data_IF_588474960643
#
_entry.id   IF_588474960643
#
_cell.length_a   1.000
_cell.length_b   1.000
_cell.length_c   1.000
_cell.angle_alpha   90.00
_cell.angle_beta   90.00
_cell.angle_gamma   90.00
#
_symmetry.space_group_name_H-M   'P 1'
#
loop_
_entity.id
_entity.type
_entity.pdbx_description
1 polymer ?
#
# COMPACT_ATOMS: atom_id res chain seq x y z
N UNK A 1 -14.86 6.31 5.15
CA UNK A 1 -13.57 6.78 5.74
C UNK A 1 -12.30 6.70 5.62
N UNK A 2 -11.40 7.26 6.63
CA UNK A 2 -10.08 7.89 5.33
C UNK A 2 -8.90 6.83 6.31
N UNK A 3 -7.79 6.62 5.20
CA UNK A 3 -6.85 6.58 5.11
C UNK A 3 -5.87 7.71 5.62
N UNK A 4 -4.85 6.96 6.75
CA UNK A 4 -4.59 8.11 7.55
C UNK A 4 -3.37 8.82 6.78
N UNK A 5 -2.09 9.11 6.37
CA UNK A 5 -1.25 9.54 5.54
C UNK A 5 -0.36 10.69 6.37
N UNK A 6 0.72 10.68 7.34
CA UNK A 6 1.26 11.41 7.72
C UNK A 6 2.30 11.93 7.15
N UNK A 7 2.22 13.15 6.46
CA UNK A 7 3.86 13.76 5.53
C UNK A 7 4.73 14.67 6.66
N UNK A 8 6.17 14.16 6.42
CA UNK A 8 7.06 14.42 7.43
C UNK A 8 7.66 16.19 6.90
N UNK A 9 7.19 16.88 6.30
CA UNK A 9 7.35 17.87 5.59
C UNK A 9 7.08 19.12 7.00
N UNK A 10 7.58 19.18 8.23
CA UNK A 10 7.41 20.60 9.06
C UNK A 10 6.29 20.87 9.88
N UNK A 11 4.95 20.53 8.72
CA UNK A 11 3.59 20.73 10.15
C UNK A 11 3.06 18.58 10.02
N UNK A 12 2.78 18.01 10.99
CA UNK A 12 1.97 17.06 11.45
C UNK A 12 0.49 16.95 10.95
N UNK A 13 0.70 17.47 9.23
CA UNK A 13 -0.61 17.47 9.21
C UNK A 13 -1.07 16.12 8.75
N UNK A 14 -1.79 15.22 9.65
CA UNK A 14 -2.54 14.16 9.54
C UNK A 14 -3.74 14.41 8.18
N UNK A 15 -3.21 14.00 6.88
CA UNK A 15 -4.45 13.91 6.02
C UNK A 15 -5.15 12.84 6.35
N UNK A 16 -6.34 12.86 6.61
CA UNK A 16 -7.50 11.80 6.11
C UNK A 16 -7.96 11.52 4.81
N UNK A 17 -7.84 10.78 3.92
CA UNK A 17 -8.19 10.56 2.29
C UNK A 17 -8.52 9.16 2.17
N UNK A 18 -9.52 8.47 1.65
CA UNK A 18 -9.64 7.54 1.16
C UNK A 18 -8.55 6.41 0.63
N UNK A 19 -8.15 5.80 0.35
CA UNK A 19 -6.88 4.45 0.00
C UNK A 19 -7.33 4.45 -1.50
N UNK A 20 -8.28 4.70 -2.16
CA UNK A 20 -9.07 5.11 -3.64
C UNK A 20 -8.59 6.16 -3.39
N UNK A 21 -8.72 7.52 -3.10
CA UNK A 21 -9.02 8.71 -3.59
C UNK A 21 -7.07 9.09 -3.34
N UNK A 22 -6.50 8.12 -2.29
CA UNK A 22 -5.26 8.11 -2.55
C UNK A 22 -4.45 7.61 -3.82
N UNK A 23 -4.55 6.34 -4.20
CA UNK A 23 -4.62 5.88 -5.15
C UNK A 23 -4.96 6.58 -6.70
N UNK A 24 -5.57 7.81 -6.45
CA UNK A 24 -5.54 8.55 -7.67
C UNK A 24 -5.28 9.83 -7.18
N UNK A 25 -4.58 9.91 -6.56
CA UNK A 25 -3.56 11.06 -6.01
C UNK A 25 -2.67 11.73 -7.25
N UNK A 26 -2.58 12.77 -7.13
CA UNK A 26 -1.05 13.34 -8.04
C UNK A 26 -0.10 13.15 -7.62
N UNK A 27 0.05 12.95 -6.36
CA UNK A 27 1.39 12.40 -6.26
C UNK A 27 1.70 10.78 -6.36
N UNK A 28 0.92 9.90 -5.96
CA UNK A 28 0.79 8.66 -6.76
C UNK A 28 1.27 8.51 -8.47
N UNK A 29 -0.16 9.03 -9.31
CA UNK A 29 -0.25 9.11 -10.60
C UNK A 29 1.52 9.83 -10.75
N UNK A 30 2.34 11.39 -10.45
CA UNK A 30 3.31 11.34 -11.15
C UNK A 30 4.66 10.48 -10.43
N UNK A 31 4.35 9.78 -9.83
CA UNK A 31 5.42 8.57 -9.58
C UNK A 31 5.31 7.22 -10.33
N UNK A 32 3.93 6.86 -10.60
CA UNK A 32 3.84 5.66 -11.74
C UNK A 32 4.14 5.99 -12.31
N UNK A 33 3.99 7.86 -13.22
CA UNK A 33 4.48 8.27 -14.61
C UNK A 33 5.67 7.98 -14.98
N UNK A 34 6.46 8.64 -13.94
CA UNK A 34 8.26 8.41 -13.67
C UNK A 34 8.39 7.28 -14.36
N UNK A 35 8.24 6.21 -12.66
CA UNK A 35 8.32 4.74 -13.26
C UNK A 35 7.83 4.11 -14.25
N UNK A 36 6.96 4.68 -15.47
CA UNK A 36 6.52 3.90 -16.63
C UNK A 36 5.41 2.66 -16.17
N UNK A 37 4.68 3.08 -14.86
CA UNK A 37 3.83 2.32 -14.46
C UNK A 37 2.26 2.55 -13.84
N UNK A 38 1.69 1.68 -13.58
CA UNK A 38 0.11 2.23 -12.92
C UNK A 38 0.68 2.31 -11.54
N UNK A 39 -0.73 3.52 -10.78
CA UNK A 39 -0.27 3.27 -9.40
C UNK A 39 -0.24 1.74 -8.66
N UNK A 40 -1.10 1.18 -8.87
CA UNK A 40 -1.60 -0.03 -8.66
C UNK A 40 -0.04 -1.12 -8.52
N UNK A 41 0.48 -1.06 -10.20
CA UNK A 41 1.51 -1.82 -10.23
C UNK A 41 2.66 -1.26 -9.47
N UNK A 42 3.18 0.38 -9.07
CA UNK A 42 3.78 0.65 -8.00
C UNK A 42 3.50 0.10 -6.54
N UNK A 43 2.49 -0.01 -6.25
CA UNK A 43 1.82 -0.18 -4.55
C UNK A 43 2.74 -1.55 -4.88
N UNK A 44 2.54 -2.73 -5.47
CA UNK A 44 2.82 -4.22 -6.04
C UNK A 44 4.33 -4.31 -6.00
N UNK A 45 5.18 -3.30 -6.65
CA UNK A 45 6.19 -3.56 -6.67
C UNK A 45 7.14 -2.97 -5.26
N UNK A 46 6.07 -2.55 -4.35
CA UNK A 46 7.08 -2.21 -2.76
C UNK A 46 6.30 -2.79 -1.78
N UNK A 47 5.49 -4.20 -2.03
CA UNK A 47 4.65 -4.62 -1.33
C UNK A 47 5.36 -6.05 -0.72
N UNK A 48 5.79 -6.01 0.95
CA UNK A 48 6.53 -6.98 1.55
C UNK A 48 5.87 -7.98 1.28
N UNK A 49 6.36 -9.22 1.83
CA UNK A 49 5.65 -10.52 2.39
C UNK A 49 4.49 -10.13 3.25
N UNK A 50 3.61 -10.89 3.19
CA UNK A 50 2.42 -11.25 4.06
C UNK A 50 1.63 -11.81 4.18
N UNK A 51 1.08 -12.32 5.45
CA UNK A 51 0.04 -13.67 5.23
C UNK A 51 -1.08 -12.52 5.03
N UNK A 52 -1.78 -12.58 3.63
CA UNK A 52 -2.98 -12.41 3.46
C UNK A 52 -4.67 -12.73 4.36
N UNK A 53 -4.49 -13.61 4.65
CA UNK A 53 -5.38 -14.16 5.97
C UNK A 53 -5.18 -13.31 7.02
N UNK A 54 -4.13 -12.67 7.86
CA UNK A 54 -3.67 -12.01 9.12
C UNK A 54 -4.33 -10.58 8.37
N UNK A 55 -5.41 -9.52 9.03
CA UNK A 55 -5.60 -8.90 8.60
C UNK A 55 -5.00 -7.29 8.84
N UNK A 56 -4.22 -7.33 10.19
CA UNK A 56 -3.23 -6.54 10.79
C UNK A 56 -1.80 -6.63 9.70
N UNK A 57 -1.29 -7.71 9.63
CA UNK A 57 -0.21 -7.72 8.47
C UNK A 57 -0.17 -7.06 6.88
N UNK A 58 -2.09 -7.74 6.46
CA UNK A 58 -2.48 -6.71 5.21
C UNK A 58 -2.22 -5.18 5.11
N UNK A 59 -2.42 -4.73 6.29
CA UNK A 59 -2.43 -3.18 6.68
C UNK A 59 -1.66 -2.73 7.11
N UNK A 60 -0.20 -3.68 7.65
CA UNK A 60 0.98 -2.96 7.56
C UNK A 60 1.79 -2.91 6.53
N UNK A 61 1.73 -4.08 5.50
CA UNK A 61 2.17 -4.08 4.28
C UNK A 61 1.95 -3.32 3.47
N UNK A 62 0.71 -2.98 3.21
CA UNK A 62 -0.12 -2.32 2.39
C UNK A 62 0.34 -0.28 2.76
N UNK A 63 0.49 -0.30 3.85
CA UNK A 63 0.74 1.12 4.08
C UNK A 63 2.25 1.09 4.20
N UNK A 64 2.88 0.51 4.63
CA UNK A 64 4.57 0.41 4.12
C UNK A 64 4.86 0.44 2.76
N UNK A 65 4.35 0.20 1.77
CA UNK A 65 4.17 0.15 0.53
C UNK A 65 3.45 1.42 -0.18
N UNK A 66 2.44 2.01 0.09
CA UNK A 66 2.28 3.12 0.00
C UNK A 66 3.25 4.03 0.39
N UNK A 67 4.26 3.97 1.82
CA UNK A 67 5.49 5.21 2.25
C UNK A 67 6.36 5.04 1.01
N UNK A 68 6.85 3.77 1.03
CA UNK A 68 7.92 3.05 -0.33
C UNK A 68 7.57 4.22 -1.48
N UNK A 69 6.31 3.69 -2.21
CA UNK A 69 5.39 4.09 -3.22
C UNK A 69 5.77 5.75 -3.30
N UNK A 70 5.51 6.46 -2.08
CA UNK A 70 5.63 7.87 -2.80
C UNK A 70 6.89 8.49 -1.89
N UNK A 71 8.13 7.45 -1.95
CA UNK A 71 9.13 8.05 -1.32
C UNK A 71 9.36 8.76 -0.15
N UNK A 72 8.66 8.60 0.55
CA UNK A 72 8.41 9.02 2.25
C UNK A 72 8.32 10.91 2.06
N UNK A 73 7.46 11.06 0.81
CA UNK A 73 6.24 12.30 0.48
C UNK A 73 5.26 12.42 1.82
N UNK A 74 4.86 11.45 2.20
CA UNK A 74 3.77 10.71 3.05
C UNK A 74 4.41 9.92 3.77
N UNK A 75 4.89 10.37 5.13
CA UNK A 75 4.96 9.27 6.10
C UNK A 75 3.71 8.29 6.75
N UNK A 76 3.86 8.05 7.84
CA UNK A 76 2.78 6.58 8.33
C UNK A 76 1.47 6.53 7.19
N UNK A 77 1.18 5.72 6.81
CA UNK A 77 -0.13 5.13 6.21
C UNK A 77 -0.53 4.32 7.25
N UNK A 78 -1.78 4.59 7.41
CA UNK A 78 -2.77 3.20 8.28
C UNK A 78 -4.43 3.16 7.44
N UNK A 79 -4.60 1.98 7.26
CA UNK A 79 -5.30 1.75 6.49
C UNK A 79 -6.35 1.48 7.55
N UNK A 80 -8.12 1.83 7.30
CA UNK A 80 -8.96 0.98 8.22
C UNK A 80 -10.03 -0.09 7.50
N UNK A 81 -10.93 -0.21 8.00
CA UNK A 81 -11.56 -1.61 7.68
C UNK A 81 -12.30 -1.07 6.49
N UNK A 82 -13.05 -0.44 5.99
CA UNK A 82 -13.16 0.12 4.45
C UNK A 82 -12.11 0.45 3.41
N UNK A 83 -10.70 0.27 3.69
CA UNK A 83 -9.40 0.34 3.10
C UNK A 83 -8.88 -1.11 3.04
N UNK A 84 -9.15 -1.49 4.08
CA UNK A 84 -9.01 -3.27 3.78
C UNK A 84 -9.87 -3.75 3.11
N UNK A 85 -11.18 -3.42 3.21
CA UNK A 85 -12.41 -4.80 2.14
C UNK A 85 -11.88 -4.01 0.34
N UNK A 86 -11.40 -2.47 0.30
CA UNK A 86 -11.03 -2.27 -0.90
C UNK A 86 -9.90 -2.87 -1.31
N UNK A 87 -8.53 -2.87 -0.53
CA UNK A 87 -7.81 -3.99 -1.07
C UNK A 87 -7.48 -5.32 -1.19
N UNK A 88 -8.63 -6.03 -0.30
CA UNK A 88 -9.04 -7.25 -0.16
C UNK A 88 -9.75 -7.78 -1.78
N UNK A 89 -10.21 -6.78 -2.57
CA UNK A 89 -10.95 -6.93 -3.63
C UNK A 89 -10.31 -6.17 -4.78
N UNK A 90 -9.95 -5.29 -4.67
CA UNK A 90 -8.75 -4.61 -5.69
C UNK A 90 -7.40 -5.64 -6.38
N UNK A 91 -6.83 -5.46 -4.81
CA UNK A 91 -5.56 -6.19 -4.96
C UNK A 91 -5.66 -7.62 -4.90
N UNK A 92 -6.03 -8.36 -3.77
CA UNK A 92 -5.63 -9.45 -3.55
C UNK A 92 -6.58 -10.54 -4.33
N UNK A 93 -7.85 -10.18 -4.45
CA UNK A 93 -8.77 -11.53 -5.37
C UNK A 93 -9.10 -10.64 -6.69
N UNK A 94 -9.13 -9.48 -6.57
CA UNK A 94 -8.67 -8.87 -8.32
C UNK A 94 -7.56 -9.55 -9.13
N UNK A 95 -6.48 -9.40 -8.50
CA UNK A 95 -5.45 -9.99 -9.39
C UNK A 95 -4.90 -11.38 -8.90
N UNK A 96 -5.05 -12.17 -8.66
CA UNK A 96 -5.28 -13.57 -7.79
C UNK A 96 -3.29 -13.21 -6.67
N UNK A 97 -3.61 -12.77 -6.36
CA UNK A 97 -2.25 -13.13 -5.43
C UNK A 97 -2.09 -14.71 -4.88
N UNK A 98 -1.23 -15.44 -5.61
CA UNK A 98 -0.65 -16.52 -5.55
C UNK A 98 0.17 -15.83 -4.23
N UNK A 99 -0.33 -16.45 -3.59
CA UNK A 99 0.63 -16.99 -1.94
C UNK A 99 1.86 -17.25 -2.72
N UNK A 100 3.20 -17.43 -2.97
CA UNK A 100 4.02 -18.39 -3.23
C UNK A 100 4.72 -18.75 -1.51
N UNK A 101 4.10 -19.39 -1.26
CA UNK A 101 3.75 -20.18 0.07
C UNK A 101 5.32 -21.09 -0.01
N UNK A 102 5.53 -21.18 -1.05
CA UNK A 102 7.47 -21.60 -1.95
C UNK A 102 8.58 -20.80 -1.06
N UNK A 103 8.51 -20.31 0.25
CA UNK A 103 9.70 -20.46 1.05
C UNK A 103 9.90 -21.65 1.39
N UNK A 104 10.43 -22.91 1.99
CA UNK A 104 10.55 -23.81 2.33
C UNK A 104 12.27 -22.36 3.11
N UNK A 105 11.88 -22.57 4.21
CA UNK A 105 12.70 -22.40 5.53
C UNK A 105 13.78 -24.08 6.12
N UNK A 106 14.15 -24.26 5.03
CA UNK A 106 14.79 -25.58 5.42
C UNK A 106 16.37 -25.21 4.06
N UNK A 107 17.42 -25.63 4.80
CA UNK A 107 18.66 -25.92 4.10
C UNK A 107 19.83 -24.26 3.77
N UNK A 108 20.47 -23.87 4.64
CA UNK A 108 21.68 -24.28 4.71
C UNK A 108 22.80 -24.18 6.67
#
# INVERSE_FOLDING_TARGET
MNALACSERGTNAQIDIAFEDFMSSGHMHNRAKAAMCSPDDLIVDYLPAFDVSDAAEVREAFGEACEQAVDGAIGKVRLDDEDLLFVRRHFIEGRHFRLDTAYPLDAA
#
